data_IF_679154171576
#
_entry.id   IF_679154171576
#
_cell.length_a   1.000
_cell.length_b   1.000
_cell.length_c   1.000
_cell.angle_alpha   90.00
_cell.angle_beta   90.00
_cell.angle_gamma   90.00
#
_symmetry.space_group_name_H-M   'P 1'
#
loop_
_entity.id
_entity.type
_entity.pdbx_description
1 polymer ?
#
# COMPACT_ATOMS: atom_id res chain seq x y z
N UNK A 1 44.74 -24.02 19.83
CA UNK A 1 43.33 -24.59 19.50
C UNK A 1 42.75 -24.71 20.50
N UNK A 2 42.80 -24.94 21.50
CA UNK A 2 41.13 -25.34 22.84
C UNK A 2 41.30 -24.08 23.22
N UNK A 3 42.74 -22.82 23.38
CA UNK A 3 42.36 -21.53 23.86
C UNK A 3 41.70 -20.53 23.44
N UNK A 4 41.07 -20.78 21.72
CA UNK A 4 40.50 -19.98 21.09
C UNK A 4 38.96 -20.25 21.23
N UNK A 5 38.52 -21.18 22.09
CA UNK A 5 37.53 -21.33 22.40
C UNK A 5 37.15 -21.46 23.93
N UNK A 6 37.99 -21.20 24.82
CA UNK A 6 37.49 -20.48 26.11
C UNK A 6 36.68 -19.16 26.32
N UNK A 7 35.55 -19.45 26.94
CA UNK A 7 34.80 -18.08 26.89
C UNK A 7 33.56 -18.16 26.19
N UNK A 8 33.75 -19.22 25.03
CA UNK A 8 32.52 -18.99 23.91
C UNK A 8 31.16 -19.80 24.31
N UNK A 9 31.43 -20.50 25.24
CA UNK A 9 30.44 -21.77 25.37
C UNK A 9 29.29 -21.22 26.25
N UNK A 10 29.20 -20.22 26.91
CA UNK A 10 28.39 -19.62 27.61
C UNK A 10 27.35 -18.38 26.58
N UNK A 11 28.35 -18.20 25.81
CA UNK A 11 27.61 -16.83 25.24
C UNK A 11 26.36 -17.62 23.42
N UNK A 12 26.79 -18.93 23.59
CA UNK A 12 25.43 -19.53 23.05
C UNK A 12 24.30 -20.03 24.08
N UNK A 13 23.56 -19.44 23.85
CA UNK A 13 22.16 -19.70 24.50
C UNK A 13 21.11 -20.48 23.64
N UNK A 14 21.06 -21.84 24.25
CA UNK A 14 20.55 -23.22 23.16
C UNK A 14 19.13 -23.18 23.37
N UNK A 15 18.21 -22.06 22.60
CA UNK A 15 16.57 -22.08 22.42
C UNK A 15 16.12 -23.00 21.47
N UNK A 16 15.60 -24.35 22.09
CA UNK A 16 15.32 -25.06 21.53
C UNK A 16 13.85 -25.35 20.40
N UNK A 17 13.56 -23.97 21.17
CA UNK A 17 11.97 -23.90 20.50
C UNK A 17 11.91 -22.57 19.70
N UNK A 18 11.50 -22.11 18.14
CA UNK A 18 11.36 -20.78 17.96
C UNK A 18 10.88 -20.14 18.72
N UNK A 19 9.93 -20.71 19.46
CA UNK A 19 9.01 -19.45 20.73
C UNK A 19 10.15 -18.94 21.10
N UNK A 20 10.57 -19.63 22.16
CA UNK A 20 11.95 -19.39 23.40
C UNK A 20 12.77 -18.09 22.45
N UNK A 21 13.57 -18.45 21.59
CA UNK A 21 14.18 -17.17 20.43
C UNK A 21 12.83 -15.52 20.25
N UNK A 22 11.70 -15.99 19.91
CA UNK A 22 10.81 -14.85 19.63
C UNK A 22 11.02 -14.23 20.86
N UNK A 23 10.47 -14.61 21.84
CA UNK A 23 10.56 -14.24 23.35
C UNK A 23 11.60 -13.32 23.87
N UNK A 24 12.78 -13.76 23.22
CA UNK A 24 13.95 -13.13 23.70
C UNK A 24 14.55 -12.12 22.63
N UNK A 25 13.82 -11.96 21.75
CA UNK A 25 14.53 -11.18 20.14
C UNK A 25 13.63 -10.33 19.99
N UNK A 26 11.75 -10.77 20.07
CA UNK A 26 10.51 -10.18 19.54
C UNK A 26 9.89 -10.06 20.82
N UNK A 27 10.16 -9.24 22.39
CA UNK A 27 9.23 -9.92 23.42
C UNK A 27 7.87 -9.00 22.84
N UNK A 28 6.77 -9.56 23.33
CA UNK A 28 5.94 -9.37 23.43
C UNK A 28 5.35 -8.33 23.72
N UNK A 29 4.35 -7.47 22.64
CA UNK A 29 3.89 -6.03 23.68
C UNK A 29 2.23 -6.06 23.34
N UNK A 30 1.54 -5.65 23.81
CA UNK A 30 0.41 -5.32 23.61
C UNK A 30 -0.43 -4.11 23.45
N UNK A 31 -1.13 -4.18 21.95
CA UNK A 31 -1.16 -3.71 20.96
C UNK A 31 -3.30 -3.78 20.81
N UNK A 32 -3.84 -2.31 20.92
CA UNK A 32 -5.32 -2.49 20.91
C UNK A 32 -5.52 -2.62 19.15
N UNK A 33 -6.71 -2.99 19.13
CA UNK A 33 -7.09 -2.38 17.30
C UNK A 33 -6.98 -1.14 17.56
N UNK A 34 -7.92 -0.50 18.37
CA UNK A 34 -8.41 1.46 18.28
C UNK A 34 -6.90 2.02 18.04
N UNK A 35 -5.72 1.76 18.55
CA UNK A 35 -4.48 1.92 18.13
C UNK A 35 -3.69 1.96 16.54
N UNK A 36 -4.31 0.50 16.33
CA UNK A 36 -4.13 0.12 14.88
C UNK A 36 -4.65 1.13 13.81
N UNK A 37 -5.67 0.87 14.41
CA UNK A 37 -6.92 2.08 13.70
C UNK A 37 -6.29 3.02 12.87
N UNK A 38 -6.09 3.74 14.50
CA UNK A 38 -5.61 5.36 14.60
C UNK A 38 -4.48 5.47 13.38
N UNK A 39 -3.64 4.54 13.45
CA UNK A 39 -2.39 4.65 12.78
C UNK A 39 -2.48 4.21 11.22
N UNK A 40 -3.08 3.39 10.47
CA UNK A 40 -3.85 3.20 9.36
C UNK A 40 -3.94 3.87 8.34
N UNK A 41 -4.74 5.22 8.54
CA UNK A 41 -5.08 6.65 7.47
C UNK A 41 -3.64 7.50 7.47
N UNK A 42 -2.52 7.01 8.22
CA UNK A 42 -1.46 7.81 7.86
C UNK A 42 -0.86 6.92 6.89
N UNK A 43 -0.99 5.83 6.29
CA UNK A 43 -0.24 5.53 5.22
C UNK A 43 -1.29 4.73 4.17
N UNK A 44 -2.29 5.48 4.01
CA UNK A 44 -3.55 4.83 3.16
C UNK A 44 -2.97 5.17 1.68
N UNK A 45 -2.19 5.98 1.41
CA UNK A 45 -1.48 6.16 0.26
C UNK A 45 -1.09 4.90 -0.34
N UNK A 46 0.27 4.36 0.61
CA UNK A 46 0.74 3.22 0.74
C UNK A 46 -0.22 2.10 0.13
N UNK A 47 -1.13 1.55 1.15
CA UNK A 47 -1.90 1.01 0.64
C UNK A 47 -2.60 1.13 -0.96
N UNK A 48 -3.26 1.96 -0.75
CA UNK A 48 -3.60 2.60 -2.59
C UNK A 48 -2.70 2.20 -3.51
N UNK A 49 -1.57 2.66 -3.57
CA UNK A 49 -0.49 2.53 -4.45
C UNK A 49 -0.27 1.00 -4.60
N UNK A 50 -0.01 -0.16 -3.65
CA UNK A 50 -0.10 -1.31 -3.34
C UNK A 50 -0.91 -2.06 -4.06
N UNK A 51 -2.48 -1.63 -3.76
CA UNK A 51 -3.69 -2.15 -4.22
C UNK A 51 -3.70 -1.89 -5.94
N UNK A 52 -3.62 -0.56 -6.43
CA UNK A 52 -3.33 -0.15 -7.48
C UNK A 52 -2.14 -0.96 -8.61
N UNK A 53 -1.07 -1.20 -8.03
CA UNK A 53 0.21 -1.75 -9.06
C UNK A 53 -0.68 -3.56 -9.13
N UNK A 54 -0.82 -3.84 -7.53
CA UNK A 54 -1.31 -5.54 -8.39
C UNK A 54 -3.11 -5.47 -8.73
N UNK A 55 -3.69 -4.84 -8.69
CA UNK A 55 -4.96 -4.92 -9.03
C UNK A 55 -5.77 -3.96 -10.29
N UNK A 56 -4.78 -2.80 -10.22
CA UNK A 56 -4.98 -1.91 -11.15
C UNK A 56 -4.01 -1.94 -12.49
N UNK A 57 -3.74 -2.90 -12.52
CA UNK A 57 -2.34 -3.20 -13.72
C UNK A 57 -3.39 -3.79 -15.28
N UNK A 58 -3.43 -3.40 -16.12
CA UNK A 58 -4.25 -3.86 -17.29
C UNK A 58 -3.37 -5.22 -17.56
N UNK A 59 -2.01 -5.12 -17.61
CA UNK A 59 -1.58 -6.96 -17.42
C UNK A 59 -2.07 -7.79 -16.56
N UNK A 60 -2.15 -7.20 -14.92
CA UNK A 60 -2.60 -7.90 -14.12
C UNK A 60 -4.35 -8.77 -14.37
N UNK A 61 -4.86 -7.39 -15.04
CA UNK A 61 -6.02 -7.53 -15.29
C UNK A 61 -7.17 -8.15 -16.38
N UNK A 62 -6.08 -8.67 -17.15
CA UNK A 62 -6.26 -10.09 -18.20
C UNK A 62 -5.65 -11.41 -17.67
N UNK A 63 -4.93 -11.63 -16.63
CA UNK A 63 -4.41 -12.48 -15.60
C UNK A 63 -5.55 -13.02 -14.38
N UNK A 64 -6.31 -12.38 -13.98
CA UNK A 64 -6.70 -12.95 -12.59
C UNK A 64 -8.14 -11.51 -12.52
N UNK A 65 -9.04 -12.05 -13.49
CA UNK A 65 -10.70 -11.26 -12.71
C UNK A 65 -10.58 -11.52 -11.48
N UNK A 66 -11.42 -10.72 -10.83
CA UNK A 66 -12.06 -10.73 -9.43
C UNK A 66 -13.30 -10.47 -9.16
N UNK A 67 -14.36 -11.17 -8.12
CA UNK A 67 -15.62 -10.91 -8.58
C UNK A 67 -15.29 -9.55 -7.50
N UNK A 68 -16.79 -8.31 -8.03
CA UNK A 68 -17.04 -7.15 -7.29
C UNK A 68 -18.28 -6.76 -7.41
N UNK A 69 -18.96 -5.89 -6.40
CA UNK A 69 -20.29 -5.56 -6.73
C UNK A 69 -20.47 -4.37 -7.45
N UNK A 70 -20.93 -4.09 -8.43
CA UNK A 70 -21.08 -3.56 -9.42
C UNK A 70 -22.34 -2.16 -8.97
N UNK A 71 -21.98 -0.29 -8.45
CA UNK A 71 -23.16 0.24 -8.13
C UNK A 71 -24.00 0.41 -9.12
N UNK A 72 -23.90 0.37 -10.01
CA UNK A 72 -24.76 0.53 -11.45
C UNK A 72 -25.63 -0.44 -11.51
N UNK A 73 -25.16 -1.49 -11.68
CA UNK A 73 -26.37 -2.79 -11.16
C UNK A 73 -26.84 -3.35 -10.22
N UNK A 74 -26.04 -3.02 -9.07
CA UNK A 74 -26.02 -3.99 -7.67
C UNK A 74 -25.91 -5.07 -7.48
N UNK A 75 -25.28 -5.80 -8.66
CA UNK A 75 -25.14 -7.21 -8.71
C UNK A 75 -23.45 -7.40 -8.78
N UNK A 76 -22.81 -8.60 -8.12
CA UNK A 76 -21.73 -9.28 -8.39
C UNK A 76 -21.04 -9.49 -9.55
N UNK A 77 -20.31 -9.05 -9.96
CA UNK A 77 -19.95 -9.12 -11.52
C UNK A 77 -18.12 -9.43 -11.40
N UNK A 78 -17.49 -9.96 -12.47
CA UNK A 78 -16.69 -10.25 -12.90
C UNK A 78 -15.68 -8.82 -13.59
N UNK A 79 -14.93 -7.80 -12.22
CA UNK A 79 -14.17 -7.18 -12.64
C UNK A 79 -12.44 -7.72 -12.96
N UNK A 80 -12.18 -7.04 -13.92
CA UNK A 80 -10.95 -7.50 -14.91
C UNK A 80 -9.99 -6.34 -14.12
N UNK A 81 -10.44 -4.96 -13.19
CA UNK A 81 -9.26 -4.29 -12.37
C UNK A 81 -9.76 -3.14 -12.54
N UNK A 82 -8.96 -1.90 -11.49
CA UNK A 82 -9.06 -0.54 -11.24
C UNK A 82 -8.16 -0.19 -12.66
N UNK A 83 -9.26 1.36 -12.72
CA UNK A 83 -8.81 2.34 -13.44
C UNK A 83 -8.87 3.82 -12.97
N UNK A 84 -7.37 4.39 -12.96
CA UNK A 84 -7.20 5.44 -12.42
C UNK A 84 -5.66 5.47 -11.86
N UNK A 85 -5.13 6.95 -12.03
CA UNK A 85 -3.87 7.29 -10.84
C UNK A 85 -4.28 6.25 -9.47
N UNK A 86 -3.00 6.19 -9.25
CA UNK A 86 -3.06 5.86 -7.50
C UNK A 86 -3.80 6.86 -6.62
N UNK A 87 -4.70 6.65 -5.79
CA UNK A 87 -5.59 7.30 -4.85
C UNK A 87 -6.83 7.77 -5.69
N UNK A 88 -7.28 6.92 -7.24
CA UNK A 88 -8.67 7.04 -7.64
C UNK A 88 -9.67 5.85 -6.77
N UNK A 89 -8.68 4.95 -6.34
CA UNK A 89 -9.82 4.26 -5.70
C UNK A 89 -9.26 5.15 -4.05
N UNK A 90 -11.06 4.18 -3.58
CA UNK A 90 -11.24 4.49 -1.83
C UNK A 90 -10.61 3.67 -1.33
N UNK A 91 -9.90 3.68 -0.01
CA UNK A 91 -9.92 2.69 0.92
C UNK A 91 -10.61 3.19 2.51
N UNK A 92 -11.30 2.06 2.74
CA UNK A 92 -12.16 2.03 3.99
C UNK A 92 -11.16 0.77 4.91
N UNK A 93 -11.14 1.16 6.08
CA UNK A 93 -10.60 -0.26 7.05
C UNK A 93 -12.51 -0.48 7.46
N UNK A 94 -12.60 -1.68 7.56
CA UNK A 94 -13.83 -2.68 7.47
C UNK A 94 -13.45 -3.29 9.12
N UNK A 95 -12.38 -4.14 9.59
CA UNK A 95 -12.05 -4.67 10.17
C UNK A 95 -10.64 -5.05 10.37
N UNK A 96 -9.93 -5.25 11.81
CA UNK A 96 -8.75 -5.31 12.40
C UNK A 96 -8.66 -6.22 13.07
N UNK A 97 -8.25 -7.72 13.04
CA UNK A 97 -8.17 -8.61 13.78
C UNK A 97 -6.80 -9.15 14.04
N UNK A 98 -6.66 -10.02 15.01
CA UNK A 98 -5.05 -11.09 14.37
C UNK A 98 -3.85 -10.68 15.26
N UNK A 99 -3.68 -9.16 15.89
CA UNK A 99 -3.18 -8.19 16.10
C UNK A 99 -2.02 -9.13 17.37
N UNK A 100 -0.95 -9.04 16.74
CA UNK A 100 0.57 -9.02 17.37
C UNK A 100 1.48 -8.10 17.44
N UNK A 101 1.88 -7.28 18.74
CA UNK A 101 2.83 -6.51 18.68
C UNK A 101 4.04 -7.22 19.46
N UNK A 102 5.10 -6.63 19.23
CA UNK A 102 6.49 -7.10 19.23
C UNK A 102 7.50 -6.06 19.69
N UNK A 103 8.35 -5.86 20.47
CA UNK A 103 9.52 -5.35 20.46
C UNK A 103 10.94 -5.46 20.11
N UNK A 104 11.08 -4.58 18.79
CA UNK A 104 12.06 -5.04 17.46
C UNK A 104 12.99 -4.15 17.84
N UNK A 105 14.15 -4.35 19.13
CA UNK A 105 15.05 -3.11 19.29
C UNK A 105 14.60 -2.25 20.09
N UNK A 106 15.25 -0.78 19.48
CA UNK A 106 14.61 0.33 20.17
C UNK A 106 12.73 1.09 19.73
N UNK A 107 12.04 0.42 18.90
CA UNK A 107 11.08 -0.07 18.21
C UNK A 107 9.87 -0.91 18.60
N UNK A 108 8.77 -0.56 18.77
CA UNK A 108 7.24 -1.38 18.58
C UNK A 108 6.79 -1.67 17.38
N UNK A 109 6.38 -2.55 17.20
CA UNK A 109 5.94 -3.35 15.78
C UNK A 109 4.56 -3.90 16.17
N UNK A 110 3.99 -4.24 15.07
CA UNK A 110 2.86 -4.82 15.00
C UNK A 110 2.57 -5.70 13.85
N UNK A 111 2.18 -6.95 14.14
CA UNK A 111 1.37 -7.70 12.61
C UNK A 111 -0.04 -7.06 13.16
N UNK A 112 -0.96 -7.53 11.97
CA UNK A 112 -2.81 -7.03 12.31
C UNK A 112 -2.77 -7.75 10.91
N UNK A 113 -4.42 -8.19 11.19
CA UNK A 113 -4.62 -8.87 9.53
C UNK A 113 -6.12 -7.59 9.31
N UNK A 114 -6.26 -6.97 8.27
CA UNK A 114 -6.65 -5.93 7.93
C UNK A 114 -7.64 -6.30 6.79
N UNK A 115 -9.19 -5.94 6.90
CA UNK A 115 -10.05 -6.00 6.09
C UNK A 115 -10.50 -4.72 5.51
N UNK A 116 -9.74 -4.42 3.91
CA UNK A 116 -10.22 -3.35 3.35
C UNK A 116 -11.70 -3.59 2.37
N UNK A 117 -12.48 -2.67 2.49
CA UNK A 117 -13.48 -2.27 1.46
C UNK A 117 -12.69 -1.21 0.39
N UNK A 118 -12.55 -1.60 -0.65
CA UNK A 118 -11.96 -0.87 -1.71
C UNK A 118 -13.13 -0.51 -2.89
N UNK A 119 -12.85 0.50 -3.03
CA UNK A 119 -14.37 1.20 -4.29
C UNK A 119 -13.92 1.97 -4.96
N UNK A 120 -14.21 2.12 -6.34
CA UNK A 120 -13.29 2.79 -7.16
C UNK A 120 -14.07 2.41 -9.04
N UNK A 121 -13.52 3.25 -10.15
CA UNK A 121 -13.85 2.58 -10.80
C UNK A 121 -13.05 1.38 -11.61
N UNK A 122 -13.94 0.65 -12.00
CA UNK A 122 -13.24 -0.49 -12.58
C UNK A 122 -13.74 -1.33 -13.72
N UNK A 123 -13.39 -1.89 -14.55
CA UNK A 123 -13.16 -2.35 -15.75
C UNK A 123 -14.11 -3.63 -15.94
N UNK A 124 -15.35 -3.85 -15.20
CA UNK A 124 -16.10 -5.13 -15.93
C UNK A 124 -16.22 -5.63 -17.21
N UNK A 125 -16.25 -6.91 -17.73
CA UNK A 125 -16.20 -7.86 -18.60
C UNK A 125 -17.33 -6.68 -19.63
N UNK A 126 -18.80 -5.95 -19.49
CA UNK A 126 -19.25 -5.75 -20.25
C UNK A 126 -19.26 -3.67 -20.38
N UNK A 127 -18.77 -3.66 -19.46
CA UNK A 127 -18.32 -1.93 -18.91
C UNK A 127 -17.94 -1.53 -18.21
N UNK A 128 -17.90 -0.01 -17.94
CA UNK A 128 -16.98 1.00 -17.08
C UNK A 128 -18.18 1.22 -15.91
N UNK A 129 -17.79 0.72 -14.97
CA UNK A 129 -19.02 1.00 -13.37
C UNK A 129 -17.59 1.14 -12.19
N UNK A 130 -18.91 2.03 -11.77
CA UNK A 130 -17.95 1.96 -9.93
C UNK A 130 -18.15 0.60 -9.43
N UNK A 131 -17.05 0.00 -9.00
CA UNK A 131 -17.15 -1.17 -8.48
C UNK A 131 -16.96 -1.24 -6.85
N UNK A 132 -17.09 -1.96 -5.55
CA UNK A 132 -16.68 -2.44 -4.47
C UNK A 132 -16.24 -3.66 -4.53
N UNK A 133 -15.02 -4.00 -3.89
CA UNK A 133 -14.48 -5.60 -3.48
C UNK A 133 -14.09 -5.26 -1.71
N UNK A 134 -14.10 -6.48 -1.17
CA UNK A 134 -13.32 -6.49 0.03
C UNK A 134 -11.70 -7.19 -0.29
N UNK A 135 -10.70 -6.55 0.51
CA UNK A 135 -9.56 -6.53 0.12
C UNK A 135 -8.67 -6.74 1.65
N UNK A 136 -8.41 -8.20 1.51
CA UNK A 136 -7.27 -8.50 3.08
C UNK A 136 -6.00 -8.74 3.12
N UNK A 137 -5.43 -8.31 4.13
CA UNK A 137 -3.85 -7.82 3.81
C UNK A 137 -3.03 -7.97 5.67
N UNK A 138 -2.53 -8.73 5.64
CA UNK A 138 -2.18 -9.29 7.01
C UNK A 138 -0.47 -7.83 6.74
N UNK A 139 -0.30 -7.22 7.52
CA UNK A 139 0.81 -5.61 8.10
C UNK A 139 1.40 -6.49 8.53
N UNK A 140 3.11 -5.32 8.88
CA UNK A 140 3.93 -5.04 9.78
C UNK A 140 4.04 -3.70 9.45
N UNK A 141 3.85 -3.05 10.76
CA UNK A 141 3.51 -1.87 10.98
C UNK A 141 4.66 -1.26 12.22
N UNK A 142 5.67 -0.43 11.98
CA UNK A 142 6.07 0.25 13.13
C UNK A 142 4.44 0.84 14.10
N UNK A 143 4.33 1.16 15.19
CA UNK A 143 3.48 1.66 16.45
C UNK A 143 3.91 2.51 17.03
N UNK A 144 4.14 3.72 15.75
CA UNK A 144 4.18 5.11 15.62
C UNK A 144 4.18 6.18 14.70
N UNK A 145 3.36 6.85 14.28
CA UNK A 145 2.52 7.45 13.69
C UNK A 145 3.42 8.17 12.80
N UNK A 146 3.78 8.34 11.18
CA UNK A 146 5.28 8.74 10.55
C UNK A 146 6.54 8.25 10.68
N UNK A 147 6.23 7.01 11.08
CA UNK A 147 7.27 5.86 11.31
C UNK A 147 7.61 5.18 10.05
N UNK A 148 8.77 4.50 9.17
CA UNK A 148 9.01 3.41 8.38
C UNK A 148 7.70 3.16 7.63
N UNK A 149 7.61 3.13 6.00
CA UNK A 149 6.44 2.59 5.15
C UNK A 149 5.88 0.92 5.63
N UNK A 150 4.50 1.00 6.04
CA UNK A 150 3.63 -0.49 5.94
C UNK A 150 4.46 -1.56 5.20
N UNK A 151 4.79 -2.70 5.70
CA UNK A 151 5.04 -3.45 5.21
C UNK A 151 3.83 -4.46 5.01
N UNK A 152 3.56 -4.91 3.51
CA UNK A 152 2.13 -5.80 3.44
C UNK A 152 3.04 -7.47 3.12
N UNK A 153 2.73 -8.18 4.62
CA UNK A 153 3.24 -9.37 4.37
C UNK A 153 2.79 -10.38 3.57
N UNK A 154 1.21 -10.10 3.62
CA UNK A 154 0.38 -11.13 2.58
C UNK A 154 -0.86 -10.61 2.49
N UNK A 155 -1.30 -10.91 0.95
CA UNK A 155 -2.32 -10.32 0.47
C UNK A 155 -3.40 -10.92 0.01
N UNK A 156 -4.80 -10.84 0.41
CA UNK A 156 -5.54 -12.06 -0.39
C UNK A 156 -5.90 -11.66 -1.54
N UNK A 157 -6.61 -12.48 -2.83
CA UNK A 157 -7.65 -12.83 -3.66
C UNK A 157 -8.46 -11.29 -3.37
N UNK A 158 -9.01 -10.22 -4.47
CA UNK A 158 -10.15 -9.47 -3.89
C UNK A 158 -11.41 -10.58 -4.22
N UNK A 159 -12.29 -9.76 -2.61
CA UNK A 159 -13.84 -11.03 -2.99
C UNK A 159 -14.83 -10.33 -2.67
N UNK A 160 -16.09 -10.79 -3.16
CA UNK A 160 -17.19 -9.80 -3.17
C UNK A 160 -17.57 -9.19 -1.16
N UNK A 161 -18.13 -8.03 -1.75
CA UNK A 161 -18.62 -7.43 -0.59
C UNK A 161 -19.84 -7.98 -0.23
N UNK A 162 -20.70 -8.69 1.15
CA UNK A 162 -21.96 -8.24 1.47
C UNK A 162 -22.47 -7.11 0.68
N UNK A 163 -23.41 -7.37 -0.23
CA UNK A 163 -24.20 -6.50 -0.82
C UNK A 163 -24.99 -4.69 0.30
N UNK A 164 -25.07 -5.20 1.25
CA UNK A 164 -26.00 -4.49 2.01
C UNK A 164 -24.62 -3.62 3.71
N UNK A 165 -23.50 -4.24 3.23
CA UNK A 165 -22.28 -3.86 3.86
C UNK A 165 -21.77 -2.57 3.48
N UNK A 166 -21.74 -2.31 2.18
CA UNK A 166 -21.30 -0.92 1.13
C UNK A 166 -21.83 0.04 1.37
N UNK A 167 -20.89 1.27 1.99
CA UNK A 167 -21.21 2.37 2.29
C UNK A 167 -20.37 3.05 0.68
N UNK A 168 -21.14 3.15 0.06
CA UNK A 168 -20.77 4.12 -1.19
C UNK A 168 -20.74 5.43 -1.16
N UNK A 169 -19.11 5.62 -0.72
CA UNK A 169 -19.28 7.44 -0.36
C UNK A 169 -19.65 8.29 -1.62
N UNK A 170 -20.12 8.93 -1.17
CA UNK A 170 -20.71 9.88 -1.98
C UNK A 170 -19.73 11.17 -2.72
N UNK A 171 -18.28 10.71 -3.06
CA UNK A 171 -17.24 10.80 -4.08
C UNK A 171 -17.51 11.35 -5.34
N UNK A 172 -17.44 12.67 -5.44
CA UNK A 172 -17.54 13.08 -6.61
C UNK A 172 -16.49 12.88 -7.80
N UNK A 173 -16.79 11.40 -8.66
CA UNK A 173 -15.63 10.74 -9.37
C UNK A 173 -14.81 11.63 -10.51
N UNK A 174 -15.07 13.17 -9.90
CA UNK A 174 -14.45 14.25 -10.79
C UNK A 174 -13.13 13.88 -10.80
N UNK A 175 -12.18 13.05 -9.90
CA UNK A 175 -10.61 12.64 -9.87
C UNK A 175 -10.17 12.04 -11.09
N UNK A 176 -11.67 11.07 -12.07
CA UNK A 176 -11.24 10.34 -13.51
C UNK A 176 -11.41 11.38 -14.63
N UNK A 177 -12.68 12.14 -14.83
CA UNK A 177 -13.37 12.68 -16.13
C UNK A 177 -12.23 13.74 -16.54
N UNK A 178 -10.89 14.39 -15.75
CA UNK A 178 -9.79 15.52 -15.94
C UNK A 178 -8.99 14.69 -16.54
N UNK A 179 -8.86 13.58 -16.97
CA UNK A 179 -7.93 12.81 -17.86
C UNK A 179 -8.21 12.85 -18.69
N UNK A 180 -7.59 13.49 -19.99
CA UNK A 180 -7.96 12.89 -21.25
C UNK A 180 -7.76 11.55 -21.49
N UNK A 181 -7.42 10.80 -21.43
CA UNK A 181 -6.99 9.03 -21.51
C UNK A 181 -8.29 8.70 -20.81
N UNK A 182 -8.77 9.47 -20.11
CA UNK A 182 -10.21 8.38 -19.10
C UNK A 182 -11.26 9.08 -19.86
N UNK A 183 -11.01 10.07 -20.49
CA UNK A 183 -12.63 10.55 -21.44
C UNK A 183 -12.29 9.12 -23.06
N UNK A 184 -11.72 9.15 -23.52
CA UNK A 184 -11.40 8.69 -24.93
C UNK A 184 -11.57 6.69 -24.31
N UNK A 185 -10.98 6.22 -23.07
CA UNK A 185 -11.54 5.00 -22.58
C UNK A 185 -13.04 4.86 -22.58
N UNK A 186 -13.43 5.79 -21.99
CA UNK A 186 -15.02 5.99 -21.36
C UNK A 186 -15.94 5.80 -22.68
N UNK A 187 -15.35 6.41 -23.87
CA UNK A 187 -16.07 6.75 -24.92
C UNK A 187 -15.81 5.56 -26.05
N UNK A 188 -14.34 4.93 -25.73
CA UNK A 188 -13.91 3.44 -26.22
C UNK A 188 -15.12 2.31 -26.08
N UNK A 189 -15.56 2.30 -24.38
CA UNK A 189 -16.34 1.37 -23.94
C UNK A 189 -17.25 1.74 -24.29
N UNK A 190 -18.32 2.58 -25.13
CA UNK A 190 -19.73 2.66 -25.41
C UNK A 190 -19.73 1.53 -26.72
N UNK A 191 -18.35 1.73 -27.26
CA UNK A 191 -18.38 0.75 -28.50
C UNK A 191 -18.41 -0.62 -28.32
N UNK A 192 -19.85 -1.70 -29.24
CA UNK A 192 -19.61 -2.35 -29.40
C UNK A 192 -18.59 -3.66 -29.96
N UNK A 193 -17.13 -3.00 -30.37
CA UNK A 193 -16.66 -3.36 -30.58
C UNK A 193 -15.18 -3.82 -29.51
N UNK A 194 -15.24 -5.30 -29.60
CA UNK A 194 -14.04 -5.65 -28.49
C UNK A 194 -12.89 -5.35 -28.49
N UNK A 195 -12.42 -5.20 -30.01
CA UNK A 195 -11.02 -4.00 -30.35
C UNK A 195 -10.70 -2.81 -30.26
N UNK A 196 -12.07 -2.36 -30.77
CA UNK A 196 -11.56 -0.83 -29.78
C UNK A 196 -11.24 -0.65 -28.67
N UNK A 197 -11.96 -1.53 -27.52
CA UNK A 197 -12.16 -1.43 -25.73
C UNK A 197 -10.68 -2.13 -25.57
N UNK A 198 -10.01 -3.18 -26.16
CA UNK A 198 -8.91 -3.41 -26.11
C UNK A 198 -7.91 -2.55 -26.77
N UNK A 199 -7.92 -1.86 -27.43
CA UNK A 199 -6.83 -0.73 -27.95
C UNK A 199 -6.87 0.72 -26.84
N UNK A 200 -8.13 0.61 -26.68
CA UNK A 200 -8.35 2.10 -25.77
C UNK A 200 -7.91 1.88 -24.38
N UNK A 201 -7.81 0.75 -23.50
CA UNK A 201 -7.46 0.07 -22.73
C UNK A 201 -5.62 -0.41 -22.71
N UNK A 202 -5.44 -0.26 -23.58
CA UNK A 202 -3.85 -0.67 -23.87
C UNK A 202 -2.94 0.93 -23.91
N UNK A 203 -3.71 1.68 -24.30
CA UNK A 203 -3.06 3.26 -24.77
C UNK A 203 -3.36 3.70 -23.17
N UNK A 204 -4.86 3.78 -22.50
CA UNK A 204 -4.48 4.31 -21.24
C UNK A 204 -3.51 3.24 -20.11
N UNK A 205 -3.56 2.38 -20.71
CA UNK A 205 -2.17 2.16 -19.49
C UNK A 205 -0.54 2.67 -20.05
N UNK A 206 -0.26 2.71 -21.32
CA UNK A 206 0.96 3.27 -22.04
C UNK A 206 0.77 4.59 -21.46
N UNK A 207 -0.22 5.61 -21.44
CA UNK A 207 -0.52 6.78 -21.35
C UNK A 207 0.30 6.96 -19.26
N UNK A 208 -0.35 5.89 -18.49
CA UNK A 208 -0.14 6.07 -17.36
C UNK A 208 1.58 5.75 -16.57
N UNK A 209 2.16 4.81 -17.35
CA UNK A 209 3.25 4.70 -17.62
C UNK A 209 4.06 5.84 -17.82
N UNK A 210 4.04 6.94 -18.76
CA UNK A 210 4.48 7.84 -19.29
C UNK A 210 4.30 8.82 -18.01
N UNK A 211 3.67 9.00 -17.74
CA UNK A 211 2.99 10.32 -15.86
C UNK A 211 4.37 9.69 -15.31
N UNK A 212 4.21 8.37 -14.71
CA UNK A 212 5.17 8.19 -13.60
C UNK A 212 6.62 8.46 -13.67
N UNK A 213 7.18 8.57 -15.72
CA UNK A 213 8.24 9.26 -16.22
C UNK A 213 8.22 10.83 -15.81
N UNK A 214 7.66 11.47 -15.72
CA UNK A 214 7.55 12.42 -15.71
C UNK A 214 7.71 13.51 -13.97
N UNK A 215 7.68 12.62 -12.86
CA UNK A 215 8.00 12.97 -11.62
C UNK A 215 9.09 12.51 -10.83
N UNK A 216 9.86 12.30 -11.61
CA UNK A 216 11.51 11.87 -11.02
C UNK A 216 12.27 13.05 -11.23
N UNK A 217 11.82 14.01 -10.19
CA UNK A 217 12.37 15.82 -9.89
C UNK A 217 13.91 15.08 -10.54
N UNK A 218 14.12 15.47 -11.86
CA UNK A 218 16.09 15.20 -12.01
C UNK A 218 16.70 16.54 -11.40
N UNK A 219 17.24 15.40 -10.07
CA UNK A 219 17.90 16.28 -9.05
C UNK A 219 19.08 17.32 -9.87
N UNK A 220 18.71 18.46 -9.66
CA UNK A 220 19.10 19.38 -10.33
C UNK A 220 20.49 19.80 -9.62
N UNK A 221 21.97 20.32 -10.21
CA UNK A 221 22.71 21.21 -9.67
C UNK A 221 23.42 21.72 -8.28
N UNK A 222 22.10 22.87 -8.55
CA UNK A 222 21.46 23.40 -7.56
C UNK A 222 20.72 22.90 -6.53
N UNK A 223 19.94 21.49 -6.74
CA UNK A 223 19.24 20.76 -5.01
C UNK A 223 21.27 20.19 -5.05
N UNK A 224 22.02 19.41 -5.21
CA UNK A 224 23.16 18.78 -4.54
C UNK A 224 23.70 20.19 -3.79
N UNK A 225 24.28 21.69 -4.17
CA UNK A 225 24.86 22.38 -3.98
C UNK A 225 23.76 23.24 -2.51
N UNK A 226 22.53 23.03 -2.70
CA UNK A 226 21.18 23.26 -1.61
C UNK A 226 21.63 22.10 -0.39
N UNK A 227 22.07 20.93 -0.36
CA UNK A 227 22.22 19.67 0.19
C UNK A 227 23.50 20.46 0.99
N UNK A 228 24.29 20.52 0.15
CA UNK A 228 25.86 20.44 0.51
C UNK A 228 25.91 21.78 1.64
N UNK A 229 25.12 23.24 1.18
CA UNK A 229 25.24 24.03 2.10
C UNK A 229 24.83 23.92 3.51
N UNK A 230 23.37 23.51 3.77
CA UNK A 230 22.90 22.92 4.85
C UNK A 230 23.85 21.79 5.52
N UNK A 231 24.91 20.75 4.77
CA UNK A 231 26.04 20.27 5.79
C UNK A 231 26.80 20.90 6.36
N UNK A 232 27.06 22.10 5.49
CA UNK A 232 28.26 22.64 6.24
C UNK A 232 27.77 23.53 7.23
N UNK A 233 26.48 24.30 7.46
CA UNK A 233 25.93 25.16 8.39
C UNK A 233 25.95 24.26 9.60
N UNK A 234 25.79 22.60 9.43
CA UNK A 234 25.40 22.12 10.70
C UNK A 234 27.33 21.51 11.50
N UNK A 235 27.78 22.32 11.26
CA UNK A 235 29.26 21.60 11.14
C UNK A 235 29.90 23.10 12.11
N UNK A 236 29.30 23.65 12.71
CA UNK A 236 30.05 24.87 13.59
C UNK A 236 30.51 24.25 15.08
N UNK A 237 31.84 23.63 15.03
CA UNK A 237 32.36 22.78 16.24
C UNK A 237 31.66 24.09 17.62
N UNK A 238 31.66 23.23 18.83
CA UNK A 238 31.28 23.74 20.43
C UNK A 238 32.42 24.45 20.28
N UNK A 239 32.60 25.74 21.11
CA UNK A 239 33.98 26.41 21.56
C UNK A 239 34.59 25.55 22.74
N UNK A 240 36.09 25.49 22.49
CA UNK A 240 36.23 25.03 23.47
C UNK A 240 36.85 25.56 24.58
N UNK A 241 36.63 24.70 25.77
CA UNK A 241 37.02 25.61 27.42
C UNK A 241 38.56 25.93 27.32
N UNK A 242 38.49 26.78 27.12
CA UNK A 242 40.03 27.92 27.47
C UNK A 242 40.51 27.63 29.35
N UNK A 243 40.81 26.63 29.73
CA UNK A 243 41.13 26.66 31.19
C UNK A 243 42.81 27.26 31.22
N UNK A 244 42.86 28.41 31.93
CA UNK A 244 43.27 29.37 33.11
C UNK A 244 43.36 29.32 34.15
#
# INVERSE_FOLDING_TARGET
>A
MDSDVEGIGERFVHLPQLADLLERVAPPVEVTPEQVKGLLPSCIHHFQSVASATWGSPLSALAAPYPALSRSTGLVESARGWLGPPGAMHLEVLQVDDIQGYKLGAEEWFTASVQWQVIGLMHFDARLSIGCCTWETRILMPLVQGGPTPRILHAEHPKAPDRESVSWPTIPLNGLSHLPAARDLLTAFESESRLVRTLAMINYALSGLRGQVAEVPVVTEADVLAAMAIAEEGKQDPPGDDDS
#
